data_IF_002279274985
#
_entry.id   IF_002279274985
#
_cell.length_a   1.000
_cell.length_b   1.000
_cell.length_c   1.000
_cell.angle_alpha   90.00
_cell.angle_beta   90.00
_cell.angle_gamma   90.00
#
_symmetry.space_group_name_H-M   'P 1'
#
loop_
_entity.id
_entity.type
_entity.pdbx_description
1 polymer ?
#
# COMPACT_ATOMS: atom_id res chain seq x y z
N UNK A 1 3.92 -15.26 4.25
CA UNK A 1 4.54 -16.24 5.05
C UNK A 1 5.57 -17.07 5.59
N UNK A 2 6.53 -17.29 4.95
CA UNK A 2 7.77 -17.49 5.12
C UNK A 2 8.51 -17.01 6.43
N UNK A 3 7.80 -15.41 6.34
CA UNK A 3 8.80 -14.91 7.75
C UNK A 3 7.63 -14.74 8.60
N UNK A 4 6.56 -15.07 8.79
CA UNK A 4 5.91 -15.70 9.60
C UNK A 4 5.58 -16.76 10.50
N UNK A 5 6.75 -17.77 9.63
CA UNK A 5 6.70 -18.76 10.49
C UNK A 5 7.89 -18.90 10.69
N UNK A 6 8.97 -17.95 10.36
CA UNK A 6 10.11 -17.93 11.27
C UNK A 6 10.11 -16.97 12.38
N UNK A 7 9.25 -16.11 12.24
CA UNK A 7 8.60 -15.23 13.34
C UNK A 7 8.11 -15.94 14.49
N UNK A 8 7.39 -16.69 14.54
CA UNK A 8 6.72 -17.57 15.75
C UNK A 8 7.79 -18.72 16.22
N UNK A 9 9.05 -18.64 16.13
CA UNK A 9 10.36 -19.41 16.33
C UNK A 9 11.49 -18.81 16.42
N UNK A 10 11.22 -17.69 16.36
CA UNK A 10 12.77 -16.66 16.32
C UNK A 10 12.55 -15.21 16.87
N UNK A 11 13.43 -14.57 17.47
CA UNK A 11 13.38 -13.43 17.65
C UNK A 11 13.86 -12.68 15.82
N UNK A 12 12.62 -11.62 15.58
CA UNK A 12 13.62 -10.78 14.63
C UNK A 12 13.90 -9.34 15.07
N UNK A 13 15.00 -9.14 14.41
CA UNK A 13 15.47 -7.67 14.72
C UNK A 13 15.73 -7.37 12.93
N UNK A 14 15.30 -5.76 12.99
CA UNK A 14 15.41 -4.79 11.73
C UNK A 14 17.03 -4.36 11.38
N UNK A 15 18.04 -4.48 10.31
CA UNK A 15 18.57 -4.25 9.98
C UNK A 15 18.70 -2.68 9.59
N UNK A 16 19.66 -1.84 9.90
CA UNK A 16 19.52 -0.33 9.75
C UNK A 16 19.53 0.36 7.87
N UNK A 17 19.65 -0.79 7.40
CA UNK A 17 20.25 0.17 6.08
C UNK A 17 20.24 -1.22 5.01
N UNK A 18 19.64 -0.66 4.11
CA UNK A 18 18.92 -1.34 2.60
C UNK A 18 20.74 -2.19 2.41
N UNK A 19 20.94 -3.12 2.23
CA UNK A 19 21.75 -4.13 1.41
C UNK A 19 21.76 -4.36 0.36
N UNK A 20 20.57 -4.31 -0.51
CA UNK A 20 20.35 -4.97 -1.74
C UNK A 20 19.20 -3.89 -2.37
N UNK A 21 19.87 -3.49 -3.86
CA UNK A 21 18.57 -2.81 -4.85
C UNK A 21 17.71 -4.04 -5.11
N UNK A 22 16.67 -3.43 -4.98
CA UNK A 22 15.15 -4.18 -5.37
C UNK A 22 14.74 -3.97 -7.31
N UNK A 23 14.96 -4.61 -7.88
CA UNK A 23 14.63 -4.68 -9.12
C UNK A 23 13.09 -3.94 -9.44
N UNK A 24 12.79 -2.91 -9.51
CA UNK A 24 11.21 -2.62 -10.32
C UNK A 24 11.82 -2.76 -12.00
N UNK A 25 10.30 -3.81 -12.00
CA UNK A 25 10.25 -4.15 -13.29
C UNK A 25 8.52 -4.25 -13.95
N UNK A 26 7.97 -3.61 -14.92
CA UNK A 26 6.72 -3.37 -15.29
C UNK A 26 5.96 -4.76 -15.12
N UNK A 27 6.51 -5.79 -15.62
CA UNK A 27 6.37 -7.10 -15.63
C UNK A 27 6.33 -8.26 -14.71
N UNK A 28 6.78 -7.46 -13.26
CA UNK A 28 6.61 -8.47 -12.47
C UNK A 28 5.69 -8.57 -11.73
N UNK A 29 5.79 -10.00 -10.71
CA UNK A 29 4.36 -10.06 -9.85
C UNK A 29 4.24 -8.90 -8.94
N UNK A 30 4.98 -8.37 -8.27
CA UNK A 30 5.00 -6.75 -7.48
C UNK A 30 4.56 -5.55 -8.40
N UNK A 31 4.38 -5.81 -9.64
CA UNK A 31 3.68 -4.39 -10.06
C UNK A 31 2.08 -4.78 -10.34
N UNK A 32 1.69 -6.00 -9.92
CA UNK A 32 0.39 -6.49 -10.42
C UNK A 32 -0.38 -6.15 -9.00
N UNK A 33 -0.89 -5.21 -8.88
CA UNK A 33 -1.55 -4.50 -7.58
C UNK A 33 -3.24 -6.04 -6.96
N UNK A 34 -3.25 -6.05 -8.20
CA UNK A 34 -4.75 -7.52 -7.70
C UNK A 34 -3.95 -8.54 -7.29
N UNK A 35 -3.28 -9.08 -8.04
CA UNK A 35 -1.94 -10.45 -7.59
C UNK A 35 -1.50 -10.48 -6.42
N UNK A 36 -0.52 -9.22 -5.97
CA UNK A 36 -0.29 -8.70 -4.55
C UNK A 36 -1.93 -8.91 -3.79
N UNK A 37 -2.56 -8.47 -3.79
CA UNK A 37 -3.83 -8.30 -3.18
C UNK A 37 -4.63 -10.08 -2.80
N UNK A 38 -4.40 -10.20 -3.34
CA UNK A 38 -4.95 -12.21 -3.23
C UNK A 38 -4.07 -12.89 -2.93
N UNK A 39 -3.11 -12.71 -2.97
CA UNK A 39 -1.27 -13.42 -2.21
C UNK A 39 -1.47 -12.84 -0.97
N UNK A 40 -1.53 -11.59 -0.83
CA UNK A 40 -1.41 -11.19 1.07
C UNK A 40 -2.70 -11.59 1.31
N UNK A 41 -3.66 -10.97 1.17
CA UNK A 41 -5.36 -11.63 2.18
C UNK A 41 -5.17 -12.97 2.12
N UNK A 42 -4.61 -14.13 1.38
CA UNK A 42 -4.66 -15.67 1.61
C UNK A 42 -3.55 -15.76 2.55
N UNK A 43 -2.48 -14.93 2.63
CA UNK A 43 -1.32 -15.32 4.01
C UNK A 43 -2.27 -14.54 5.19
N UNK A 44 -2.51 -13.82 5.19
CA UNK A 44 -3.65 -13.19 6.23
C UNK A 44 -4.44 -13.83 7.18
N UNK A 45 -5.14 -13.76 6.14
CA UNK A 45 -6.27 -14.97 6.79
C UNK A 45 -5.90 -16.36 7.17
N UNK A 46 -4.84 -17.13 6.45
CA UNK A 46 -4.10 -18.06 6.85
C UNK A 46 -3.50 -18.13 8.46
N UNK A 47 -2.83 -17.04 8.40
CA UNK A 47 -1.86 -16.71 9.47
C UNK A 47 -2.65 -16.29 10.71
N UNK A 48 -3.71 -15.47 10.92
CA UNK A 48 -4.81 -15.22 11.83
C UNK A 48 -5.88 -16.61 12.07
N UNK A 49 -5.79 -17.34 11.19
CA UNK A 49 -6.84 -18.79 11.54
C UNK A 49 -6.21 -19.66 12.75
N UNK A 50 -4.88 -19.76 12.77
CA UNK A 50 -3.81 -20.32 13.51
C UNK A 50 -3.42 -19.47 14.77
N UNK A 51 -3.37 -18.25 14.62
CA UNK A 51 -2.85 -17.59 15.88
C UNK A 51 -3.41 -17.20 16.49
N UNK A 52 -2.55 -16.72 18.63
CA UNK A 52 -3.44 -16.78 19.25
C UNK A 52 -4.27 -15.82 19.67
N UNK A 53 -4.87 -15.52 20.81
CA UNK A 53 -6.39 -14.48 20.75
C UNK A 53 -5.27 -13.12 20.81
N UNK A 54 -4.57 -13.13 21.69
CA UNK A 54 -3.44 -12.14 22.06
C UNK A 54 -3.14 -11.52 20.47
N UNK A 55 -3.02 -11.93 20.21
CA UNK A 55 -2.83 -10.87 18.40
C UNK A 55 -3.92 -11.18 17.51
N UNK A 56 -4.87 -11.72 17.85
CA UNK A 56 -5.68 -11.15 16.76
C UNK A 56 -6.27 -9.58 16.12
N UNK A 57 -6.05 -9.01 17.45
CA UNK A 57 -6.24 -7.64 16.82
C UNK A 57 -5.29 -6.42 15.98
N UNK A 58 -4.29 -7.71 15.87
CA UNK A 58 -3.24 -6.84 14.63
C UNK A 58 -3.88 -7.28 13.39
N UNK A 59 -5.20 -8.31 13.05
CA UNK A 59 -5.17 -8.31 11.61
C UNK A 59 -5.89 -7.44 11.18
N UNK A 60 -6.82 -6.81 11.97
CA UNK A 60 -7.15 -5.33 11.61
C UNK A 60 -6.02 -4.16 10.90
N UNK A 61 -4.92 -4.56 12.15
CA UNK A 61 -3.63 -3.50 11.13
C UNK A 61 -3.15 -4.15 9.98
N UNK A 62 -3.09 -5.10 9.79
CA UNK A 62 -2.17 -5.63 8.88
C UNK A 62 -2.77 -5.56 7.52
N UNK A 63 -4.77 -5.69 7.24
CA UNK A 63 -5.32 -5.29 6.70
C UNK A 63 -5.21 -4.34 6.14
N UNK A 64 -5.27 -2.84 6.78
CA UNK A 64 -5.06 -1.20 6.99
C UNK A 64 -3.70 -1.42 6.36
N UNK A 65 -2.25 -2.14 6.42
CA UNK A 65 -1.18 -1.71 6.01
C UNK A 65 -1.54 -2.42 4.77
N UNK A 66 -1.54 -3.46 4.36
CA UNK A 66 -1.90 -4.00 3.16
C UNK A 66 -2.85 -2.90 2.10
N UNK A 67 -3.51 -2.53 2.63
CA UNK A 67 -4.45 -1.74 1.36
C UNK A 67 -3.67 -0.33 1.22
N UNK A 68 -3.01 0.41 2.57
CA UNK A 68 -2.24 1.07 2.39
C UNK A 68 -1.12 1.52 1.36
N UNK A 69 -0.33 0.17 1.44
CA UNK A 69 0.31 -0.10 0.58
C UNK A 69 0.13 -0.72 -1.00
N UNK A 70 -1.06 -1.26 -1.00
CA UNK A 70 -1.60 -1.13 -2.61
C UNK A 70 -1.98 0.29 -2.89
N UNK A 71 -2.41 0.86 -2.47
CA UNK A 71 -2.33 2.33 -2.56
C UNK A 71 -1.26 2.88 -3.18
N UNK A 72 -0.06 2.94 -2.59
CA UNK A 72 1.16 3.08 -2.99
C UNK A 72 2.06 2.52 -4.11
N UNK A 73 1.82 1.26 -4.56
CA UNK A 73 1.57 0.50 -5.48
C UNK A 73 1.05 0.94 -6.94
N UNK A 74 -0.65 1.39 -6.90
CA UNK A 74 -0.88 2.04 -7.59
C UNK A 74 -0.72 2.61 -8.16
N UNK A 75 0.41 3.67 -8.10
CA UNK A 75 1.10 4.74 -8.38
C UNK A 75 2.11 5.21 -8.27
N UNK A 76 2.98 3.59 -8.10
CA UNK A 76 4.51 3.84 -7.82
C UNK A 76 4.97 3.62 -9.56
N UNK A 77 3.92 2.93 -10.35
CA UNK A 77 4.28 2.92 -11.62
C UNK A 77 3.94 4.31 -12.33
N UNK A 78 3.59 3.92 -14.25
CA UNK A 78 2.82 4.94 -14.51
C UNK A 78 1.72 5.07 -14.58
N UNK A 79 1.10 6.51 -14.58
CA UNK A 79 -0.35 6.82 -13.78
C UNK A 79 -1.53 6.69 -15.12
N UNK A 80 -2.33 5.01 -15.10
CA UNK A 80 -3.01 4.74 -15.49
C UNK A 80 -4.42 5.04 -14.97
N UNK A 81 -5.44 4.86 -15.59
CA UNK A 81 -7.33 5.10 -15.09
C UNK A 81 -7.46 3.56 -14.47
N UNK A 82 -6.57 2.93 -14.96
CA UNK A 82 -7.51 1.03 -14.41
C UNK A 82 -6.70 1.74 -12.62
N UNK A 83 -5.61 1.69 -12.49
CA UNK A 83 -5.12 2.04 -11.11
C UNK A 83 -5.14 3.04 -10.29
N UNK A 84 -5.71 3.88 -10.73
CA UNK A 84 -6.84 5.23 -10.10
C UNK A 84 -8.05 4.27 -9.49
N UNK A 85 -8.79 3.93 -10.60
CA UNK A 85 -9.89 3.34 -9.47
C UNK A 85 -9.63 2.06 -8.81
N UNK A 86 -8.42 1.48 -9.11
CA UNK A 86 -8.06 0.08 -8.08
C UNK A 86 -7.86 0.65 -6.83
N UNK A 87 -6.80 2.10 -6.77
CA UNK A 87 -6.56 3.03 -5.17
C UNK A 87 -7.73 3.61 -4.89
N UNK A 88 -8.60 4.06 -5.62
CA UNK A 88 -9.92 4.04 -5.15
C UNK A 88 -10.97 2.62 -4.19
N UNK A 89 -10.77 2.01 -4.54
CA UNK A 89 -11.15 0.75 -4.12
C UNK A 89 -10.45 0.04 -2.62
N UNK A 90 -9.09 0.33 -2.86
CA UNK A 90 -8.30 0.11 -1.79
C UNK A 90 -8.55 1.36 -0.65
N UNK A 91 -8.33 2.52 -1.12
CA UNK A 91 -8.69 3.42 0.61
C UNK A 91 -10.17 2.76 0.80
N UNK A 92 -10.81 2.54 0.14
CA UNK A 92 -12.17 2.11 1.09
C UNK A 92 -12.06 0.75 1.38
N UNK A 93 -11.32 0.01 1.26
CA UNK A 93 -10.83 -0.83 2.39
C UNK A 93 -9.92 -0.75 3.17
N UNK A 94 -8.59 0.23 3.62
CA UNK A 94 -8.03 1.09 3.70
C UNK A 94 -8.81 1.56 5.21
N UNK A 95 -10.00 2.40 4.98
CA UNK A 95 -11.02 3.04 5.99
C UNK A 95 -11.79 2.06 6.54
N UNK A 96 -12.38 0.91 6.22
CA UNK A 96 -13.01 -0.21 6.77
C UNK A 96 -12.11 -0.78 8.02
N UNK A 97 -10.71 -0.54 7.33
CA UNK A 97 -9.65 -1.27 9.00
C UNK A 97 -8.89 -0.35 9.71
N UNK A 98 -9.03 1.19 9.24
CA UNK A 98 -8.41 1.91 10.53
C UNK A 98 -9.02 3.43 9.47
N UNK A 99 -10.25 4.02 10.32
CA UNK A 99 -10.50 4.95 9.99
C UNK A 99 -10.05 6.18 9.94
N UNK A 100 -8.91 6.52 10.98
CA UNK A 100 -8.14 7.42 11.46
C UNK A 100 -7.12 7.89 9.80
N UNK A 101 -6.95 7.04 9.39
CA UNK A 101 -6.29 7.35 8.18
C UNK A 101 -7.34 8.45 6.84
N UNK A 102 -8.21 8.38 7.11
CA UNK A 102 -9.40 9.52 6.18
C UNK A 102 -8.63 11.28 6.70
N UNK A 103 -8.64 11.32 7.92
CA UNK A 103 -8.35 12.61 8.26
C UNK A 103 -6.71 12.75 8.06
N UNK A 104 -5.63 12.27 7.16
CA UNK A 104 -4.50 12.38 7.02
C UNK A 104 -4.17 13.13 5.81
N UNK A 105 -3.10 14.29 6.05
CA UNK A 105 -3.09 15.12 4.51
C UNK A 105 -2.57 14.09 3.39
N UNK A 106 -1.83 12.91 3.58
CA UNK A 106 -2.00 12.20 2.47
C UNK A 106 -2.96 11.14 1.82
N UNK A 107 -3.98 10.95 2.41
CA UNK A 107 -5.42 10.40 1.98
C UNK A 107 -6.00 11.42 0.94
N UNK A 108 -5.61 12.77 1.21
CA UNK A 108 -6.11 14.46 0.49
C UNK A 108 -4.99 14.45 -1.10
N UNK A 109 -4.09 14.18 -0.31
CA UNK A 109 -3.25 13.77 -1.90
C UNK A 109 -3.74 12.74 -2.53
N UNK A 110 -3.67 12.31 -2.49
CA UNK A 110 -3.97 10.46 -2.89
C UNK A 110 -5.11 10.73 -3.60
N UNK A 111 -6.53 11.43 -2.97
CA UNK A 111 -7.81 11.19 -3.68
C UNK A 111 -7.64 12.42 -4.76
N UNK A 112 -7.16 13.22 -4.49
CA UNK A 112 -6.11 14.83 -5.53
C UNK A 112 -5.63 14.53 -6.60
N UNK A 113 -4.64 13.29 -6.56
CA UNK A 113 -4.10 12.83 -7.37
C UNK A 113 -4.78 11.92 -8.51
N UNK A 114 -5.60 10.90 -7.56
CA UNK A 114 -7.09 9.95 -8.26
C UNK A 114 -8.20 10.71 -9.32
N UNK A 115 -8.59 11.94 -8.81
CA UNK A 115 -9.19 13.36 -9.47
C UNK A 115 -8.64 13.40 -10.60
N UNK A 116 -7.14 14.29 -10.53
CA UNK A 116 -6.53 14.74 -11.79
C UNK A 116 -6.33 13.55 -12.78
N UNK A 117 -6.11 12.30 -12.24
CA UNK A 117 -5.91 11.23 -13.35
C UNK A 117 -7.11 10.95 -13.75
N UNK A 118 -8.47 10.87 -13.13
CA UNK A 118 -9.18 10.39 -14.00
C UNK A 118 -10.46 11.89 -14.80
N UNK A 119 -10.38 13.21 -14.14
CA UNK A 119 -10.44 13.91 -14.76
C UNK A 119 -10.28 14.53 -16.31
N UNK A 120 -8.41 14.86 -16.05
CA UNK A 120 -7.24 15.12 -16.87
C UNK A 120 -6.69 14.48 -18.09
N UNK A 121 -6.67 14.68 -19.54
CA UNK A 121 -5.86 14.32 -20.32
C UNK A 121 -4.50 13.73 -20.09
N UNK A 122 -4.45 12.85 -20.28
CA UNK A 122 -2.69 12.29 -20.10
C UNK A 122 -1.30 13.22 -20.25
N UNK A 123 -1.62 14.15 -21.47
CA UNK A 123 -0.57 15.32 -21.48
C UNK A 123 -0.95 16.32 -20.84
N UNK A 124 -1.84 16.60 -20.38
CA UNK A 124 -2.07 18.20 -19.02
C UNK A 124 -1.50 17.35 -17.57
N UNK A 125 -2.10 15.96 -17.45
CA UNK A 125 -1.54 15.21 -15.80
C UNK A 125 -0.32 15.09 -16.24
N UNK A 126 0.76 14.86 -17.40
CA UNK A 126 2.22 14.73 -17.24
C UNK A 126 2.55 16.01 -17.10
N UNK A 127 2.43 17.18 -17.65
CA UNK A 127 2.84 18.24 -17.44
C UNK A 127 2.71 19.01 -16.12
N UNK A 128 1.19 18.78 -15.12
CA UNK A 128 1.01 18.75 -13.92
C UNK A 128 1.66 18.19 -12.99
N UNK A 129 2.47 17.22 -13.15
CA UNK A 129 3.37 16.31 -12.50
C UNK A 129 4.82 16.93 -12.58
N UNK A 130 4.81 17.05 -13.77
CA UNK A 130 6.36 17.93 -13.79
C UNK A 130 6.45 19.06 -13.20
N UNK A 131 5.22 20.02 -12.77
CA UNK A 131 5.22 21.16 -12.36
C UNK A 131 5.32 21.16 -10.68
N UNK A 132 4.19 20.08 -10.36
CA UNK A 132 4.20 20.14 -9.19
C UNK A 132 4.36 18.81 -8.24
N UNK A 133 5.61 18.36 -8.72
CA UNK A 133 6.15 16.88 -8.10
C UNK A 133 6.11 16.38 -6.55
N UNK A 134 6.02 17.66 -5.94
CA UNK A 134 5.59 17.57 -4.17
C UNK A 134 4.56 17.14 -3.77
N UNK A 135 3.54 18.32 -4.65
CA UNK A 135 2.17 18.05 -3.95
C UNK A 135 1.78 16.37 -4.53
N UNK A 136 1.67 16.27 -5.74
CA UNK A 136 0.90 14.97 -6.12
C UNK A 136 2.21 13.90 -5.62
N UNK A 137 3.32 14.04 -4.74
CA UNK A 137 3.95 12.67 -4.13
C UNK A 137 3.43 12.18 -3.22
N UNK A 138 2.70 10.55 -3.29
CA UNK A 138 1.96 9.97 -2.07
C UNK A 138 2.67 8.76 -1.67
N UNK A 139 4.17 8.71 -1.42
CA UNK A 139 5.01 7.94 -1.46
C UNK A 139 4.93 8.58 0.62
N UNK A 140 4.40 9.29 0.75
CA UNK A 140 4.47 9.56 2.56
C UNK A 140 2.82 8.63 3.14
N UNK A 141 2.74 7.77 2.15
CA UNK A 141 1.71 6.85 2.80
C UNK A 141 2.23 5.58 3.69
N UNK A 142 3.45 5.38 3.04
CA UNK A 142 4.14 4.18 3.95
C UNK A 142 4.71 4.59 5.13
N UNK A 143 4.58 6.28 5.46
CA UNK A 143 4.91 6.70 7.04
C UNK A 143 3.67 6.12 7.96
N UNK A 144 2.26 5.83 7.24
CA UNK A 144 1.20 5.70 7.65
C UNK A 144 1.16 4.01 8.15
N UNK A 145 1.94 3.17 7.97
CA UNK A 145 1.99 2.11 7.92
C UNK A 145 2.12 1.87 9.56
N UNK A 146 1.21 1.06 10.07
CA UNK A 146 1.20 0.70 11.76
C UNK A 146 2.45 -0.60 11.44
N UNK A 147 3.60 -0.14 12.06
CA UNK A 147 4.96 -0.82 12.62
C UNK A 147 5.03 -1.95 13.99
N UNK A 148 4.56 -1.25 14.83
CA UNK A 148 4.85 -1.22 16.15
C UNK A 148 3.02 -1.88 16.65
N UNK A 149 3.05 -3.76 17.32
CA UNK A 149 1.99 -4.16 17.78
C UNK A 149 1.21 -3.00 18.91
#
# INVERSE_FOLDING_TARGET
>A
DMWLRLAARYPFVAVPYPHILYQVSANSASSDTAKMEAGCLQVIERAFASAPDSLQYLKQHSLANLYKYLIFKAFESFPERHKALAALRFIGHALRHDPSFLLTKVTLKVLLKIILLLILPAPQYTALLNRFPRLLNTSTILGYLRTEP
#
